data_IF_280111101786
#
_entry.id   IF_280111101786
#
_cell.length_a   1.000
_cell.length_b   1.000
_cell.length_c   1.000
_cell.angle_alpha   90.00
_cell.angle_beta   90.00
_cell.angle_gamma   90.00
#
_symmetry.space_group_name_H-M   'P 1'
#
loop_
_entity.id
_entity.type
_entity.pdbx_description
1 polymer ?
#
# COMPACT_ATOMS: atom_id res chain seq x y z
N UNK A 1 8.22 -7.93 23.97
CA UNK A 1 8.59 -7.58 22.27
C UNK A 1 9.72 -8.14 22.00
N UNK A 2 9.71 -9.06 21.04
CA UNK A 2 11.57 -9.50 20.06
C UNK A 2 11.16 -8.93 19.08
N UNK A 3 12.02 -7.59 18.86
CA UNK A 3 12.42 -6.78 17.71
C UNK A 3 13.05 -7.45 16.76
N UNK A 4 12.57 -7.85 15.90
CA UNK A 4 13.50 -8.24 14.76
C UNK A 4 13.72 -7.08 13.42
N UNK A 5 15.85 -6.46 13.52
CA UNK A 5 15.77 -5.77 12.49
C UNK A 5 16.18 -5.87 11.35
N UNK A 6 15.64 -5.53 9.98
CA UNK A 6 16.50 -5.41 8.71
C UNK A 6 17.67 -3.93 8.45
N UNK A 7 18.44 -4.36 7.81
CA UNK A 7 18.91 -3.35 7.35
C UNK A 7 18.42 -3.67 5.55
N UNK A 8 18.52 -2.50 4.92
CA UNK A 8 18.18 -2.51 3.43
C UNK A 8 19.85 -2.23 2.61
N UNK A 9 20.36 -3.48 2.35
CA UNK A 9 21.98 -3.25 1.66
C UNK A 9 21.78 -5.01 1.49
N UNK A 10 21.89 -4.70 -0.15
CA UNK A 10 22.33 -6.33 -1.18
C UNK A 10 21.11 -7.34 -1.03
N UNK A 11 20.49 -7.51 -2.44
CA UNK A 11 19.79 -8.78 -2.67
C UNK A 11 18.62 -9.30 -1.93
N UNK A 12 17.83 -8.66 -1.19
CA UNK A 12 17.16 -9.05 -0.48
C UNK A 12 16.56 -7.95 0.42
N UNK A 13 14.73 -8.22 0.41
CA UNK A 13 14.08 -7.12 1.26
C UNK A 13 13.17 -8.07 2.13
N UNK A 14 13.25 -7.53 3.28
CA UNK A 14 12.34 -7.84 4.40
C UNK A 14 11.91 -6.69 5.42
N UNK A 15 10.51 -6.90 4.77
CA UNK A 15 9.54 -5.72 6.31
C UNK A 15 9.35 -6.65 7.01
N UNK A 16 9.53 -5.93 8.23
CA UNK A 16 9.28 -5.96 9.81
C UNK A 16 8.17 -4.76 9.59
N UNK A 17 6.78 -4.98 10.59
CA UNK A 17 5.96 -4.47 11.19
C UNK A 17 6.53 -4.93 12.58
N UNK A 18 5.92 -3.54 13.19
CA UNK A 18 6.13 -3.61 14.45
C UNK A 18 4.58 -3.54 15.30
N UNK A 19 3.57 -4.45 15.65
CA UNK A 19 2.46 -3.96 16.34
C UNK A 19 2.38 -4.08 17.52
N UNK A 20 1.76 -2.91 18.45
CA UNK A 20 1.32 -2.85 19.49
C UNK A 20 0.20 -2.88 19.85
N UNK A 21 -0.39 -4.16 19.84
CA UNK A 21 -2.03 -4.52 20.04
C UNK A 21 -2.22 -3.96 21.81
N UNK A 22 -2.61 -3.37 21.86
CA UNK A 22 -3.22 -2.40 23.58
C UNK A 22 -5.19 -3.12 23.08
N UNK A 23 -5.27 -4.09 23.51
CA UNK A 23 -6.62 -4.60 23.81
C UNK A 23 -7.57 -3.50 24.52
N UNK A 24 -7.95 -2.79 24.04
CA UNK A 24 -9.31 -1.90 24.07
C UNK A 24 -9.99 -1.48 23.39
N UNK A 25 -11.34 -2.47 24.00
CA UNK A 25 -12.43 -2.77 23.16
C UNK A 25 -12.72 -2.42 21.89
N UNK A 26 -12.37 -2.64 20.38
CA UNK A 26 -13.25 -3.18 19.65
C UNK A 26 -14.52 -4.27 19.16
N UNK A 27 -15.32 -4.04 19.60
CA UNK A 27 -16.52 -4.24 19.65
C UNK A 27 -17.15 -4.81 18.01
N UNK A 28 -16.15 -4.78 17.19
CA UNK A 28 -16.57 -5.63 15.57
C UNK A 28 -16.78 -7.17 15.84
N UNK A 29 -17.67 -7.61 15.71
CA UNK A 29 -18.58 -9.05 16.21
C UNK A 29 -18.13 -9.65 15.06
N UNK A 30 -17.11 -11.05 15.36
CA UNK A 30 -17.15 -12.26 14.88
C UNK A 30 -17.52 -13.53 15.92
N UNK A 31 -18.68 -13.52 16.74
CA UNK A 31 -18.62 -15.04 17.01
C UNK A 31 -18.22 -16.27 17.16
N UNK A 32 -17.23 -16.16 18.21
CA UNK A 32 -16.52 -17.76 18.03
C UNK A 32 -17.81 -18.90 17.99
N UNK A 33 -18.24 -19.54 17.11
CA UNK A 33 -18.53 -20.90 17.71
C UNK A 33 -17.14 -22.22 17.07
N UNK A 34 -16.95 -22.36 17.98
CA UNK A 34 -16.22 -23.55 17.76
C UNK A 34 -16.96 -24.44 18.12
N UNK A 35 -16.66 -25.94 16.70
CA UNK A 35 -17.29 -26.61 16.50
C UNK A 35 -16.73 -28.09 15.93
N UNK A 36 -16.16 -28.78 16.13
CA UNK A 36 -15.61 -30.32 16.07
C UNK A 36 -15.33 -30.89 14.91
N UNK A 37 -14.72 -31.30 13.90
CA UNK A 37 -14.49 -31.92 12.42
C UNK A 37 -15.38 -33.31 11.95
N UNK A 38 -15.85 -33.55 11.28
CA UNK A 38 -15.64 -35.14 10.46
C UNK A 38 -15.59 -35.41 8.94
N UNK A 39 -14.45 -36.11 8.33
CA UNK A 39 -14.27 -36.39 7.31
C UNK A 39 -15.09 -36.92 6.68
N UNK A 40 -15.74 -37.22 5.27
CA UNK A 40 -15.75 -38.32 4.10
C UNK A 40 -16.87 -37.91 3.28
N UNK A 41 -16.65 -38.23 1.93
CA UNK A 41 -17.67 -38.55 1.26
C UNK A 41 -17.52 -37.94 -0.08
N UNK A 42 -17.14 -39.31 -1.28
CA UNK A 42 -17.17 -38.88 -2.45
C UNK A 42 -18.73 -38.80 -3.34
N UNK A 43 -19.43 -38.74 -4.20
CA UNK A 43 -20.31 -38.96 -5.71
C UNK A 43 -20.07 -38.20 -6.16
N UNK A 44 -20.12 -38.40 -7.95
CA UNK A 44 -19.90 -37.66 -8.77
C UNK A 44 -21.73 -37.38 -9.88
N UNK A 45 -21.11 -37.34 -10.62
CA UNK A 45 -22.28 -37.12 -11.98
C UNK A 45 -23.66 -36.73 -11.78
N UNK A 46 -23.89 -36.33 -13.30
CA UNK A 46 -25.10 -35.98 -14.57
C UNK A 46 -25.09 -34.48 -14.75
N UNK A 47 -24.70 -34.37 -16.13
CA UNK A 47 -24.86 -34.45 -17.49
C UNK A 47 -26.58 -33.79 -17.89
N UNK A 48 -26.08 -32.71 -18.55
CA UNK A 48 -27.81 -31.90 -19.11
C UNK A 48 -27.35 -31.34 -20.63
N UNK A 49 -27.06 -31.77 -21.47
CA UNK A 49 -26.84 -31.13 -22.52
C UNK A 49 -28.21 -30.29 -23.42
N UNK A 50 -28.38 -29.83 -24.21
CA UNK A 50 -29.05 -29.17 -25.32
C UNK A 50 -29.13 -27.67 -25.35
N UNK A 51 -28.59 -26.85 -26.84
CA UNK A 51 -28.67 -27.47 -28.10
C UNK A 51 -29.14 -26.30 -29.19
N UNK A 52 -28.42 -26.20 -30.22
CA UNK A 52 -28.58 -25.24 -31.24
C UNK A 52 -27.75 -24.08 -31.57
N UNK A 53 -26.97 -24.00 -32.62
CA UNK A 53 -27.03 -23.75 -33.79
C UNK A 53 -28.01 -22.42 -34.09
N UNK A 54 -27.55 -21.66 -35.32
CA UNK A 54 -26.69 -21.97 -36.60
C UNK A 54 -27.05 -20.48 -37.21
N UNK A 55 -25.36 -20.55 -38.35
CA UNK A 55 -25.65 -20.05 -39.21
C UNK A 55 -25.39 -18.32 -38.97
N UNK A 56 -24.38 -17.75 -40.12
CA UNK A 56 -23.95 -17.97 -41.40
C UNK A 56 -24.19 -16.81 -42.78
N UNK A 57 -22.97 -16.17 -42.77
CA UNK A 57 -23.55 -15.39 -43.98
C UNK A 57 -21.81 -14.05 -44.13
N UNK A 58 -21.46 -14.28 -45.12
CA UNK A 58 -19.74 -13.73 -45.94
C UNK A 58 -20.35 -12.50 -46.89
N UNK A 59 -18.92 -11.85 -46.88
CA UNK A 59 -18.66 -10.99 -48.11
C UNK A 59 -18.66 -9.36 -47.70
N UNK A 60 -17.86 -8.44 -47.98
CA UNK A 60 -16.75 -8.19 -49.19
C UNK A 60 -16.99 -6.63 -49.15
N UNK A 61 -15.98 -5.58 -49.67
CA UNK A 61 -14.64 -6.06 -49.94
C UNK A 61 -13.95 -4.21 -50.31
N UNK A 62 -12.83 -4.58 -50.24
CA UNK A 62 -11.60 -3.59 -51.18
C UNK A 62 -12.35 -1.98 -51.54
N UNK A 63 -10.84 -1.16 -51.08
CA UNK A 63 -10.72 0.26 -51.53
C UNK A 63 -9.51 0.87 -50.25
N UNK A 64 -7.81 1.10 -50.61
CA UNK A 64 -7.36 1.01 -51.98
C UNK A 64 -6.66 2.50 -52.08
N UNK A 65 -6.59 3.10 -51.69
CA UNK A 65 -4.57 4.24 -52.34
C UNK A 65 -3.86 4.18 -51.84
N UNK A 66 -2.93 3.95 -52.19
CA UNK A 66 -1.59 4.20 -51.92
C UNK A 66 -1.00 5.66 -51.29
N UNK A 67 -0.29 6.06 -50.43
CA UNK A 67 1.20 6.61 -50.45
C UNK A 67 2.44 6.47 -50.04
N UNK A 68 3.60 6.69 -50.98
CA UNK A 68 5.05 6.13 -50.66
C UNK A 68 5.43 7.27 -50.24
N UNK A 69 6.86 6.80 -49.17
CA UNK A 69 7.95 7.47 -49.29
C UNK A 69 8.30 7.86 -47.51
N UNK A 70 9.27 7.88 -47.09
CA UNK A 70 9.79 8.05 -45.96
C UNK A 70 10.77 7.27 -44.99
N UNK A 71 11.84 6.44 -45.70
CA UNK A 71 12.68 5.92 -44.56
C UNK A 71 13.50 6.67 -43.91
N UNK A 72 13.16 6.76 -42.63
CA UNK A 72 13.86 7.77 -42.05
C UNK A 72 14.45 6.68 -40.37
N UNK A 73 15.58 6.01 -40.60
CA UNK A 73 16.21 5.00 -39.63
C UNK A 73 16.40 6.03 -38.31
N UNK A 74 15.86 6.21 -37.88
CA UNK A 74 16.17 6.37 -36.18
C UNK A 74 16.77 5.04 -35.63
N UNK A 75 17.80 5.25 -35.71
CA UNK A 75 19.16 4.62 -34.93
C UNK A 75 18.69 4.31 -32.99
N UNK A 76 18.27 3.38 -32.92
CA UNK A 76 17.85 3.11 -31.74
C UNK A 76 19.16 3.37 -30.83
N UNK A 77 19.06 4.23 -30.11
CA UNK A 77 20.17 4.35 -29.08
C UNK A 77 19.19 3.96 -28.10
N UNK A 78 19.95 2.09 -27.52
CA UNK A 78 18.75 1.51 -26.66
C UNK A 78 19.53 1.81 -25.52
N UNK A 79 18.95 3.16 -24.91
CA UNK A 79 19.34 4.20 -23.80
C UNK A 79 19.25 3.23 -22.36
N UNK A 80 20.32 2.48 -21.78
CA UNK A 80 20.05 1.88 -20.85
C UNK A 80 19.32 2.68 -19.75
N UNK A 81 18.45 2.13 -19.11
CA UNK A 81 17.46 2.66 -18.31
C UNK A 81 18.63 3.06 -17.24
N UNK A 82 18.77 3.88 -16.46
CA UNK A 82 19.64 4.15 -15.35
C UNK A 82 18.27 3.76 -14.33
N UNK A 83 18.71 2.94 -13.52
CA UNK A 83 17.94 2.85 -12.21
C UNK A 83 17.98 3.09 -11.05
N UNK A 84 17.28 4.00 -10.38
CA UNK A 84 17.51 4.86 -9.57
C UNK A 84 17.61 3.99 -8.07
N UNK A 85 18.53 3.97 -7.27
CA UNK A 85 18.86 2.80 -5.83
C UNK A 85 18.37 4.36 -5.03
N UNK A 86 17.82 3.09 -3.90
CA UNK A 86 18.00 3.95 -2.42
C UNK A 86 19.59 4.40 -2.12
N UNK A 87 19.34 5.53 -1.21
CA UNK A 87 20.29 5.59 -0.13
C UNK A 87 20.92 4.56 0.35
N UNK A 88 22.32 3.99 0.64
CA UNK A 88 22.55 2.36 1.14
C UNK A 88 21.95 2.56 2.65
N UNK A 89 22.01 1.36 3.46
CA UNK A 89 21.55 1.96 4.37
C UNK A 89 19.97 2.18 5.11
N UNK A 90 18.90 2.41 3.92
CA UNK A 90 18.34 3.12 4.61
C UNK A 90 17.06 2.66 5.14
N UNK A 91 16.80 3.13 6.09
CA UNK A 91 16.40 2.01 7.19
C UNK A 91 14.92 3.45 7.30
N UNK A 92 13.45 1.97 6.78
CA UNK A 92 11.90 2.55 6.88
C UNK A 92 11.26 1.81 8.19
N UNK A 93 10.45 2.46 8.93
CA UNK A 93 9.45 2.00 9.67
C UNK A 93 7.93 2.09 9.19
N UNK A 94 7.35 0.86 9.07
CA UNK A 94 5.59 1.38 9.09
C UNK A 94 5.30 0.52 10.43
N UNK A 95 4.43 1.60 10.67
CA UNK A 95 3.14 0.68 11.38
C UNK A 95 1.81 1.62 11.18
N UNK A 96 0.80 1.31 11.85
CA UNK A 96 -0.59 1.99 11.61
C UNK A 96 -1.44 1.79 12.56
N UNK A 97 -2.78 2.29 12.92
CA UNK A 97 -3.48 1.78 14.16
C UNK A 97 -2.69 2.57 15.47
N UNK A 98 -2.51 3.31 15.37
CA UNK A 98 -1.09 3.75 16.99
C UNK A 98 -2.34 4.24 17.99
N UNK A 99 -3.26 4.92 17.86
CA UNK A 99 -3.90 5.69 19.17
C UNK A 99 -2.81 6.72 19.84
N UNK A 100 -3.20 7.23 21.25
CA UNK A 100 -2.57 8.13 21.59
C UNK A 100 -1.91 7.50 23.23
N UNK A 101 -1.93 6.45 23.43
CA UNK A 101 -2.10 5.31 24.37
C UNK A 101 -0.56 5.07 25.38
N UNK A 102 -0.14 4.44 26.26
CA UNK A 102 1.02 4.31 26.80
C UNK A 102 2.10 3.11 25.99
N UNK A 103 1.01 2.39 25.02
CA UNK A 103 1.90 1.12 24.28
C UNK A 103 2.08 2.07 22.75
N UNK A 104 1.28 2.71 22.38
CA UNK A 104 1.38 3.78 21.05
C UNK A 104 2.76 4.25 21.64
N UNK A 105 2.80 4.97 23.03
CA UNK A 105 4.22 5.69 23.19
C UNK A 105 5.45 5.34 23.19
N UNK A 106 5.14 3.71 24.15
CA UNK A 106 6.32 2.70 23.81
C UNK A 106 6.74 2.29 22.15
N UNK A 107 5.68 1.89 21.54
CA UNK A 107 5.83 2.03 19.92
C UNK A 107 6.93 3.36 19.32
N UNK A 108 6.36 4.59 19.40
CA UNK A 108 7.48 5.32 19.04
C UNK A 108 8.85 5.03 19.75
N UNK A 109 8.89 5.16 20.85
CA UNK A 109 10.40 5.25 21.76
C UNK A 109 11.19 3.73 21.01
N UNK A 110 10.59 2.89 20.87
CA UNK A 110 11.13 1.71 20.31
C UNK A 110 11.42 2.43 18.75
N UNK A 111 10.49 3.12 17.68
CA UNK A 111 11.02 3.12 16.34
C UNK A 111 12.13 4.47 16.63
N UNK A 112 12.10 5.32 17.53
CA UNK A 112 13.33 6.22 17.86
C UNK A 112 14.05 5.92 18.20
N UNK A 113 14.58 4.36 19.06
CA UNK A 113 15.79 3.85 19.53
C UNK A 113 16.57 2.86 18.42
N UNK A 114 15.99 2.95 16.97
CA UNK A 114 16.02 2.32 15.72
C UNK A 114 16.23 2.80 15.11
N UNK A 115 17.25 4.00 14.92
CA UNK A 115 17.88 4.74 13.65
C UNK A 115 17.43 4.60 12.74
N UNK A 116 16.16 4.93 12.43
CA UNK A 116 15.74 5.15 11.39
C UNK A 116 15.41 5.96 10.91
N UNK A 117 15.85 6.41 9.39
CA UNK A 117 15.73 7.14 8.81
C UNK A 117 14.13 8.22 8.41
N UNK A 118 13.40 7.01 8.42
CA UNK A 118 12.02 7.54 7.98
C UNK A 118 11.07 6.79 8.89
N UNK A 119 9.31 7.45 8.65
CA UNK A 119 8.21 6.59 8.92
C UNK A 119 7.62 6.81 8.09
N UNK A 120 6.48 5.51 7.60
CA UNK A 120 5.27 5.61 6.88
C UNK A 120 4.43 4.87 8.12
N UNK A 121 3.32 6.01 8.16
CA UNK A 121 2.10 5.85 9.38
C UNK A 121 0.75 5.04 8.40
N UNK A 122 0.19 4.12 8.49
CA UNK A 122 -0.68 3.37 7.71
C UNK A 122 -2.23 4.06 7.91
N UNK A 123 -2.00 4.74 8.48
CA UNK A 123 -3.82 5.29 8.66
C UNK A 123 -4.36 5.14 10.17
N UNK A 124 -5.08 5.52 10.90
CA UNK A 124 -5.76 5.35 11.85
C UNK A 124 -4.96 6.27 13.35
N UNK A 125 -5.06 7.40 13.24
CA UNK A 125 -3.85 8.21 13.70
C UNK A 125 -4.22 8.15 15.15
N UNK A 126 -5.54 8.49 16.04
CA UNK A 126 -5.69 8.81 17.18
C UNK A 126 -6.56 8.13 17.71
N UNK A 127 -7.67 7.69 17.03
CA UNK A 127 -9.19 7.21 17.51
C UNK A 127 -10.12 7.96 18.20
N UNK A 128 -9.63 9.57 18.30
CA UNK A 128 -10.32 10.29 18.73
C UNK A 128 -10.45 11.99 18.17
N UNK A 129 -10.35 11.64 17.12
CA UNK A 129 -10.81 13.46 16.19
C UNK A 129 -10.13 14.38 16.23
N UNK A 130 -8.56 14.35 17.01
CA UNK A 130 -7.81 15.17 17.66
C UNK A 130 -6.29 15.41 16.69
N UNK A 131 -6.33 15.67 15.82
CA UNK A 131 -5.00 16.03 14.77
C UNK A 131 -4.22 16.98 15.43
N UNK A 132 -4.50 18.01 16.29
CA UNK A 132 -3.64 18.55 17.20
C UNK A 132 -2.41 17.78 18.19
N UNK A 133 -3.57 16.95 18.85
CA UNK A 133 -2.96 16.28 20.16
C UNK A 133 -2.47 14.95 19.12
N UNK A 134 -2.85 14.44 17.77
CA UNK A 134 -2.06 13.56 17.01
C UNK A 134 -0.30 14.07 16.44
N UNK A 135 -0.69 15.18 16.02
CA UNK A 135 0.30 15.80 15.50
C UNK A 135 1.49 16.27 16.88
N UNK A 136 1.21 17.08 18.01
CA UNK A 136 2.12 16.82 18.68
C UNK A 136 2.70 15.32 19.28
N UNK A 137 1.92 14.42 19.61
CA UNK A 137 2.28 13.21 19.78
C UNK A 137 3.51 12.26 18.91
N UNK A 138 3.23 12.64 17.44
CA UNK A 138 4.18 12.40 16.46
C UNK A 138 5.71 13.22 16.83
N UNK A 139 5.57 14.42 17.28
CA UNK A 139 6.81 15.04 17.23
C UNK A 139 7.41 14.97 18.35
N UNK A 140 6.70 15.05 19.40
CA UNK A 140 7.05 14.40 20.98
C UNK A 140 7.78 13.04 21.04
N UNK A 141 7.30 11.84 20.74
CA UNK A 141 7.83 10.35 20.25
C UNK A 141 8.90 10.67 19.35
N UNK A 142 8.79 11.22 18.04
CA UNK A 142 9.84 10.48 16.60
C UNK A 142 10.74 11.70 17.36
N UNK A 143 10.53 13.37 17.13
CA UNK A 143 11.57 14.10 17.07
C UNK A 143 11.46 14.86 15.55
N UNK A 144 13.01 14.44 15.36
CA UNK A 144 13.21 15.13 13.96
C UNK A 144 13.17 13.58 12.78
N UNK A 145 12.58 12.75 13.05
CA UNK A 145 13.07 11.57 12.07
C UNK A 145 11.26 11.98 11.24
N UNK A 146 11.56 12.13 9.87
CA UNK A 146 10.58 12.51 9.26
C UNK A 146 9.67 11.09 8.97
N UNK A 147 8.24 11.83 8.88
CA UNK A 147 7.02 10.76 8.76
C UNK A 147 6.03 11.28 7.69
N UNK A 148 5.47 10.17 7.19
CA UNK A 148 4.47 10.12 6.13
C UNK A 148 3.15 9.47 6.15
N UNK A 149 2.11 10.09 5.95
CA UNK A 149 1.05 9.28 6.73
C UNK A 149 -0.51 9.09 5.23
N UNK A 150 -1.19 7.78 5.35
CA UNK A 150 -2.27 7.59 4.50
C UNK A 150 -3.51 7.71 5.54
N UNK A 151 -4.44 8.09 5.12
CA UNK A 151 -5.86 8.09 5.74
C UNK A 151 -6.39 6.52 6.35
N UNK A 152 -6.52 6.00 7.01
CA UNK A 152 -7.49 5.36 8.04
C UNK A 152 -8.68 5.39 7.71
N UNK A 153 -9.83 4.49 8.23
CA UNK A 153 -10.85 4.82 8.67
C UNK A 153 -11.59 5.59 9.85
N UNK A 154 -10.50 5.84 10.62
CA UNK A 154 -10.82 6.36 11.77
C UNK A 154 -10.55 7.86 11.75
N UNK A 155 -10.14 8.24 10.37
CA UNK A 155 -9.01 9.81 10.36
C UNK A 155 -9.98 10.20 9.42
N UNK A 156 -11.50 9.77 8.79
CA UNK A 156 -12.11 10.36 7.89
C UNK A 156 -12.73 11.80 8.22
N UNK A 157 -13.22 11.42 9.55
CA UNK A 157 -13.98 12.87 10.32
C UNK A 157 -13.49 14.07 10.10
N UNK A 158 -12.10 13.89 10.60
CA UNK A 158 -11.21 15.08 10.41
C UNK A 158 -10.08 15.04 9.39
N UNK A 159 -10.74 13.84 8.15
CA UNK A 159 -9.28 14.11 7.23
C UNK A 159 -8.96 15.38 6.82
N UNK A 160 -9.98 16.58 6.38
CA UNK A 160 -9.13 17.94 6.40
C UNK A 160 -8.27 18.43 7.00
N UNK A 161 -8.28 18.27 8.26
CA UNK A 161 -7.31 18.85 9.32
C UNK A 161 -5.69 18.04 9.51
N UNK A 162 -5.71 16.86 9.33
CA UNK A 162 -5.24 15.89 9.38
C UNK A 162 -4.00 15.56 8.64
N UNK A 163 -4.92 15.88 7.35
CA UNK A 163 -4.34 16.60 5.74
C UNK A 163 -3.39 17.62 5.99
N UNK A 164 -3.53 18.55 6.17
CA UNK A 164 -2.93 19.58 6.76
C UNK A 164 -1.42 19.36 7.89
N UNK A 165 -1.65 18.74 8.72
CA UNK A 165 -0.80 18.51 9.54
C UNK A 165 0.33 17.34 9.23
N UNK A 166 -0.40 16.48 8.06
CA UNK A 166 0.45 15.62 6.99
C UNK A 166 1.52 16.97 6.10
N UNK A 167 0.36 17.87 5.61
CA UNK A 167 1.45 18.65 4.60
C UNK A 167 1.98 19.57 5.35
N UNK A 168 1.90 19.83 6.97
CA UNK A 168 2.73 20.62 7.66
C UNK A 168 4.37 19.90 7.85
N UNK A 169 4.23 18.35 8.38
CA UNK A 169 5.25 17.68 8.64
C UNK A 169 6.28 17.93 7.29
N UNK A 170 5.30 17.53 5.89
CA UNK A 170 6.58 17.31 4.56
C UNK A 170 6.93 18.54 4.45
N UNK A 171 6.68 19.90 4.75
CA UNK A 171 7.39 21.20 4.25
C UNK A 171 8.10 21.06 4.98
N UNK A 172 8.60 20.43 6.43
CA UNK A 172 9.99 20.35 6.77
C UNK A 172 10.88 19.59 6.33
N UNK A 173 10.75 18.42 5.40
CA UNK A 173 11.21 17.33 5.00
C UNK A 173 12.36 18.26 3.93
N UNK A 174 13.53 17.98 3.80
CA UNK A 174 14.61 17.93 2.85
C UNK A 174 14.64 17.22 2.10
N UNK A 175 14.71 16.95 0.44
CA UNK A 175 15.18 16.51 -0.26
C UNK A 175 13.77 14.91 -0.44
N UNK A 176 12.95 15.75 -0.15
CA UNK A 176 11.19 14.98 -0.84
C UNK A 176 10.81 15.54 -1.81
N UNK A 177 10.28 14.80 -2.74
CA UNK A 177 9.51 14.90 -3.71
C UNK A 177 8.09 14.42 -3.79
N UNK A 178 7.17 15.18 -3.61
CA UNK A 178 6.04 14.42 -3.34
C UNK A 178 4.78 15.03 -4.63
N UNK A 179 3.88 14.29 -5.28
CA UNK A 179 2.92 14.99 -5.71
C UNK A 179 1.73 13.93 -5.72
N UNK A 180 0.32 15.01 -6.00
CA UNK A 180 -0.65 14.31 -5.85
C UNK A 180 -1.44 14.56 -4.59
N UNK A 181 -2.33 14.06 -4.00
CA UNK A 181 -3.14 14.13 -3.12
C UNK A 181 -2.82 14.12 -1.59
N UNK A 182 -2.23 14.46 -0.68
CA UNK A 182 -1.88 14.33 0.21
C UNK A 182 -2.50 13.11 1.45
N UNK A 183 -1.71 12.14 1.58
CA UNK A 183 -2.41 10.74 2.04
C UNK A 183 -3.84 10.09 1.66
N UNK A 184 -4.20 10.90 0.21
CA UNK A 184 -5.16 10.20 -0.84
C UNK A 184 -4.58 9.42 -1.88
N UNK A 185 -4.00 10.59 -2.59
CA UNK A 185 -3.75 9.91 -3.84
C UNK A 185 -2.31 10.47 -4.21
N UNK A 186 -1.08 10.64 -2.99
CA UNK A 186 0.46 10.71 -2.19
C UNK A 186 0.93 10.14 -3.26
N UNK A 187 2.22 10.15 -3.82
CA UNK A 187 3.48 9.71 -4.22
C UNK A 187 4.61 10.57 -3.97
N UNK A 188 5.54 10.16 -3.30
CA UNK A 188 6.55 10.48 -3.05
C UNK A 188 7.70 10.02 -2.98
N UNK A 189 8.99 10.30 -3.31
CA UNK A 189 10.43 10.08 -3.65
C UNK A 189 11.22 10.63 -2.61
N UNK A 190 11.91 9.83 -1.37
CA UNK A 190 12.87 10.25 -0.25
C UNK A 190 14.04 9.11 -0.49
N UNK A 191 15.29 9.99 -0.32
CA UNK A 191 16.17 9.07 -0.71
C UNK A 191 16.50 7.86 -1.60
N UNK A 192 15.97 8.22 -2.69
CA UNK A 192 15.49 7.17 -3.79
C UNK A 192 14.39 5.71 -3.75
N UNK A 193 13.99 5.92 -2.34
CA UNK A 193 12.93 4.70 -2.18
C UNK A 193 11.26 5.77 -2.76
N UNK A 194 10.91 5.06 -3.77
CA UNK A 194 9.33 5.89 -4.37
C UNK A 194 8.43 4.95 -3.76
N UNK A 195 7.41 5.41 -2.83
CA UNK A 195 6.20 5.50 -2.59
C UNK A 195 4.83 5.82 -3.11
N UNK A 196 3.93 5.34 -3.02
CA UNK A 196 2.48 5.41 -3.20
C UNK A 196 1.72 5.41 -2.01
N UNK A 197 0.91 6.18 -1.34
CA UNK A 197 0.12 6.52 -0.49
C UNK A 197 -1.46 6.36 -1.28
N UNK A 198 -2.52 5.16 -0.68
CA UNK A 198 -3.94 5.59 -1.66
C UNK A 198 -4.44 5.34 -0.48
N UNK A 199 -5.87 6.20 -0.62
CA UNK A 199 -6.74 6.22 0.19
C UNK A 199 -8.23 5.36 -0.17
N UNK A 200 -7.70 4.26 -1.02
CA UNK A 200 -8.31 3.21 -1.54
C UNK A 200 -9.34 2.85 -0.40
N UNK A 201 -10.70 2.36 -0.73
CA UNK A 201 -11.97 1.76 0.13
C UNK A 201 -12.51 2.78 1.09
N UNK A 202 -11.63 4.29 1.03
CA UNK A 202 -12.11 5.46 2.13
C UNK A 202 -12.82 6.70 1.64
N UNK A 203 -11.54 7.04 0.37
CA UNK A 203 -11.62 8.71 0.20
C UNK A 203 -10.91 8.70 -1.06
N UNK A 204 -11.00 9.64 -1.69
CA UNK A 204 -10.78 9.97 -3.33
C UNK A 204 -11.24 8.73 -4.32
N UNK A 205 -10.98 8.75 -5.75
CA UNK A 205 -11.05 7.76 -6.54
C UNK A 205 -10.23 7.85 -7.57
N UNK A 206 -9.67 6.83 -8.36
CA UNK A 206 -8.89 6.43 -9.89
C UNK A 206 -7.55 5.80 -9.36
N UNK A 207 -7.43 5.31 -7.86
CA UNK A 207 -6.42 4.60 -7.53
C UNK A 207 -5.55 4.33 -8.07
N UNK A 208 -6.34 2.91 -8.95
CA UNK A 208 -5.61 2.18 -9.70
C UNK A 208 -4.66 2.71 -10.83
N UNK A 209 -5.15 3.63 -11.72
CA UNK A 209 -5.00 4.55 -12.35
C UNK A 209 -3.61 5.19 -12.23
N UNK A 210 -3.47 6.24 -10.67
CA UNK A 210 -2.92 6.82 -9.74
C UNK A 210 -1.32 6.02 -9.32
N UNK A 211 -1.95 4.74 -9.18
CA UNK A 211 -0.60 3.79 -9.24
C UNK A 211 0.23 3.76 -10.17
N UNK A 212 -0.58 3.32 -11.43
CA UNK A 212 0.10 3.14 -13.26
C UNK A 212 0.72 4.09 -12.92
N UNK A 213 0.10 5.22 -13.12
CA UNK A 213 1.37 6.28 -14.04
C UNK A 213 2.63 6.67 -12.84
N UNK A 214 2.20 6.27 -11.75
CA UNK A 214 3.28 7.01 -10.62
C UNK A 214 4.78 5.52 -10.52
N UNK A 215 4.17 4.69 -10.58
CA UNK A 215 4.94 3.09 -10.44
C UNK A 215 5.57 2.59 -11.56
N UNK A 216 4.56 3.20 -13.10
CA UNK A 216 5.05 2.42 -14.40
C UNK A 216 6.38 3.48 -15.21
N UNK A 217 6.07 5.12 -14.51
CA UNK A 217 7.02 5.48 -14.96
C UNK A 217 8.46 5.52 -14.48
N UNK A 218 8.62 5.17 -12.99
CA UNK A 218 9.32 5.14 -12.03
C UNK A 218 10.38 3.99 -12.78
N UNK A 219 12.13 4.63 -12.68
CA UNK A 219 13.19 3.78 -12.51
C UNK A 219 13.60 3.44 -10.69
N UNK A 220 12.66 3.91 -10.02
CA UNK A 220 13.50 2.81 -8.50
C UNK A 220 13.48 1.75 -8.56
N UNK A 221 14.61 1.29 -7.96
CA UNK A 221 14.80 0.18 -7.68
C UNK A 221 13.68 -0.34 -6.27
N UNK A 222 13.97 0.40 -5.09
CA UNK A 222 12.67 0.07 -4.33
C UNK A 222 11.57 0.60 -4.60
N UNK A 223 10.19 0.50 -4.84
CA UNK A 223 9.06 0.76 -4.97
C UNK A 223 8.06 0.04 -3.56
N UNK A 224 6.95 0.57 -3.43
CA UNK A 224 6.00 0.51 -2.39
C UNK A 224 4.74 0.95 -2.31
N UNK A 225 3.54 0.25 -2.00
CA UNK A 225 2.13 1.08 -2.59
C UNK A 225 2.09 1.07 -0.96
N UNK A 226 1.70 1.69 -0.05
CA UNK A 226 0.67 2.07 1.09
C UNK A 226 -0.86 2.34 0.97
N UNK A 227 -1.72 1.58 1.86
CA UNK A 227 -3.10 1.86 2.51
C UNK A 227 -3.24 1.03 3.32
N UNK A 228 -4.37 1.79 3.99
CA UNK A 228 -5.14 1.49 5.42
C UNK A 228 -5.67 0.46 5.36
N UNK A 229 -6.92 0.14 4.46
CA UNK A 229 -8.03 -0.94 4.51
C UNK A 229 -7.25 -2.42 4.03
N UNK A 230 -7.86 -3.98 4.33
CA UNK A 230 -7.34 -4.78 3.86
C UNK A 230 -8.12 -5.56 2.66
N UNK A 231 -7.76 -6.47 2.40
CA UNK A 231 -8.90 -7.79 1.44
C UNK A 231 -9.02 -8.57 2.41
N UNK A 232 -9.76 -9.38 2.56
CA UNK A 232 -10.33 -10.33 3.48
C UNK A 232 -8.82 -11.23 3.32
N UNK A 233 -8.73 -12.14 2.40
CA UNK A 233 -7.80 -13.29 2.02
C UNK A 233 -6.23 -13.05 2.29
N UNK A 234 -5.98 -11.67 2.55
CA UNK A 234 -4.47 -10.69 2.57
C UNK A 234 -4.20 -10.64 4.21
N UNK A 235 -5.02 -10.73 4.82
CA UNK A 235 -4.62 -10.56 6.47
C UNK A 235 -5.36 -12.21 7.41
N UNK A 236 -4.52 -11.63 8.62
CA UNK A 236 -4.80 -12.69 9.23
C UNK A 236 -6.02 -12.88 10.46
N UNK A 237 -7.05 -11.51 10.71
CA UNK A 237 -7.94 -11.15 11.43
C UNK A 237 -9.25 -11.49 10.34
N UNK A 238 -9.90 -10.24 11.02
CA UNK A 238 -11.53 -10.05 10.35
C UNK A 238 -11.95 -9.29 9.40
N UNK A 239 -10.73 -8.62 8.77
CA UNK A 239 -11.14 -6.92 8.00
C UNK A 239 -12.06 -7.65 7.05
N UNK A 240 -12.61 -7.01 6.14
CA UNK A 240 -13.70 -7.09 4.87
C UNK A 240 -12.83 -7.18 3.63
N UNK A 241 -13.40 -7.06 2.57
CA UNK A 241 -12.86 -6.64 1.14
C UNK A 241 -13.06 -5.36 0.66
N UNK A 242 -12.49 -4.44 1.49
CA UNK A 242 -12.62 -2.97 1.69
C UNK A 242 -11.77 -2.62 0.36
N UNK A 243 -10.60 -2.75 0.20
CA UNK A 243 -9.34 -2.16 -0.63
C UNK A 243 -9.89 -2.64 -2.16
N UNK A 244 -10.29 -3.80 -2.43
CA UNK A 244 -10.35 -4.69 -3.72
C UNK A 244 -9.30 -5.11 -3.83
N UNK A 245 -9.10 -5.96 -4.81
CA UNK A 245 -8.00 -7.08 -5.45
C UNK A 245 -7.24 -6.13 -7.07
N UNK A 246 -8.07 -4.83 -7.34
CA UNK A 246 -7.34 -4.17 -8.12
C UNK A 246 -6.15 -3.26 -7.88
N UNK A 247 -6.11 -2.58 -6.85
CA UNK A 247 -5.02 -2.16 -6.27
C UNK A 247 -3.95 -3.21 -5.50
N UNK A 248 -4.14 -4.29 -5.28
CA UNK A 248 -2.78 -5.10 -5.14
C UNK A 248 -2.42 -5.67 -6.68
N UNK A 249 -3.14 -5.89 -7.77
CA UNK A 249 -2.74 -6.21 -8.92
C UNK A 249 -1.78 -5.17 -9.13
N UNK A 250 -2.24 -4.27 -9.29
CA UNK A 250 -1.67 -2.77 -10.36
C UNK A 250 -0.81 -2.57 -9.37
N UNK A 251 -0.11 -2.75 -7.52
CA UNK A 251 0.86 -2.68 -7.22
C UNK A 251 1.69 -3.54 -7.25
N UNK A 252 1.06 -4.56 -7.31
CA UNK A 252 1.98 -5.92 -7.88
C UNK A 252 2.77 -5.73 -9.46
N UNK A 253 1.82 -5.78 -10.55
CA UNK A 253 2.21 -5.43 -11.77
C UNK A 253 3.64 -4.37 -11.67
N UNK A 254 3.49 -3.35 -10.90
CA UNK A 254 4.62 -2.69 -11.15
C UNK A 254 6.08 -2.93 -10.36
N UNK A 255 5.95 -4.37 -9.68
CA UNK A 255 7.16 -4.80 -8.52
C UNK A 255 7.12 -3.89 -7.49
N UNK A 256 6.37 -3.33 -7.21
CA UNK A 256 6.11 -2.78 -5.75
C UNK A 256 5.47 -3.65 -4.56
N UNK A 257 6.68 -3.64 -3.63
CA UNK A 257 5.71 -4.31 -2.42
C UNK A 257 5.07 -3.42 -1.64
N UNK A 258 3.66 -4.13 -0.84
CA UNK A 258 2.89 -3.59 0.01
C UNK A 258 2.74 -3.59 0.92
N UNK A 259 2.01 -2.43 1.87
CA UNK A 259 2.05 -2.53 3.16
C UNK A 259 0.66 -1.84 3.51
N UNK A 260 0.07 -2.52 4.47
CA UNK A 260 -1.50 -2.26 4.98
C UNK A 260 -1.38 -2.06 7.07
N UNK A 261 -2.69 -1.31 7.08
CA UNK A 261 -2.77 -1.50 8.64
C UNK A 261 -3.99 -2.08 9.08
N UNK A 262 -5.17 -1.47 9.48
CA UNK A 262 -5.91 -1.66 9.72
C UNK A 262 -6.76 -2.85 10.69
N UNK A 263 -6.46 -4.01 10.26
CA UNK A 263 -6.41 -5.03 11.00
C UNK A 263 -4.97 -5.20 11.95
N UNK A 264 -5.59 -5.06 13.64
CA UNK A 264 -4.57 -4.87 14.50
C UNK A 264 -3.83 -6.39 14.84
N UNK A 265 -3.15 -6.82 13.97
CA UNK A 265 -2.25 -7.97 13.82
C UNK A 265 -1.16 -7.70 12.88
N UNK A 266 0.00 -8.36 13.02
CA UNK A 266 1.21 -8.63 11.94
C UNK A 266 1.03 -10.02 11.57
N UNK A 267 0.96 -9.63 9.92
CA UNK A 267 0.59 -10.77 8.72
C UNK A 267 1.71 -10.16 8.04
N UNK A 268 2.07 -11.16 7.11
CA UNK A 268 2.85 -11.11 6.04
C UNK A 268 2.72 -12.54 5.30
N UNK A 269 2.38 -11.79 3.61
CA UNK A 269 2.41 -12.93 2.94
C UNK A 269 3.57 -13.47 2.46
N UNK A 270 3.53 -14.87 1.57
CA UNK A 270 4.90 -15.02 0.55
C UNK A 270 4.35 -14.03 -0.87
N UNK A 271 5.18 -13.85 -1.66
CA UNK A 271 5.37 -12.85 -2.78
C UNK A 271 4.12 -13.36 -3.65
N UNK A 272 3.47 -12.07 -3.78
CA UNK A 272 2.25 -12.56 -4.73
C UNK A 272 3.02 -12.45 -6.21
N UNK A 273 2.09 -13.84 -6.40
CA UNK A 273 2.15 -14.58 -7.66
C UNK A 273 1.01 -14.85 -8.49
N UNK A 274 0.84 -15.03 -9.66
CA UNK A 274 -0.08 -15.72 -10.64
C UNK A 274 0.22 -17.27 -10.96
#
# INVERSE_FOLDING_TARGET
MRNSWLTLGGLGLVAVGVSACSSSGDSDGAGANAGSGATAGVAAAGSGATGGAQGGGTQGGSGGSSAQGGAGGSSGSGGVTSYIPTEMGLRVAFFGDQSLSQDAKDLLGVIRASDVDMVIHMGDFDYQDNPAAWEKFMHDGLGNIPWFAVVGNHDTSKWSEYQKVIQRELDTISDVNCEGEVGVKHACTYKGFKFVLSGVGLLGSGHEDFMRQELGASTNIWRMCGWHVNQYDMQLGGKGNEAGYGVYQRCQAEGAFIVNGHEHSYGRTLTLTD
#
